data_IF_021226264903
#
_entry.id   IF_021226264903
#
_cell.length_a   1.000
_cell.length_b   1.000
_cell.length_c   1.000
_cell.angle_alpha   90.00
_cell.angle_beta   90.00
_cell.angle_gamma   90.00
#
_symmetry.space_group_name_H-M   'P 1'
#
loop_
_entity.id
_entity.type
_entity.pdbx_description
1 polymer ?
#
# COMPACT_ATOMS: atom_id res chain seq x y z
N UNK A 1 -22.56 43.91 54.34
CA UNK A 1 -21.35 44.34 53.39
C UNK A 1 -20.51 43.09 54.93
N UNK A 2 -19.39 42.45 54.25
CA UNK A 2 -18.90 42.07 52.95
C UNK A 2 -18.11 40.82 53.14
N UNK A 3 -18.08 40.61 51.60
CA UNK A 3 -16.63 39.77 50.86
C UNK A 3 -16.49 38.59 50.57
N UNK A 4 -15.71 38.19 49.85
CA UNK A 4 -15.57 37.12 48.70
C UNK A 4 -14.18 36.42 49.05
N UNK A 5 -14.51 35.15 49.07
CA UNK A 5 -12.82 33.83 48.00
C UNK A 5 -13.90 32.58 48.07
N UNK A 6 -13.78 32.37 46.75
CA UNK A 6 -13.02 31.87 45.35
C UNK A 6 -12.55 30.65 45.08
N UNK A 7 -13.37 30.05 44.31
CA UNK A 7 -12.56 29.03 43.12
C UNK A 7 -12.17 27.50 43.39
N UNK A 8 -12.10 26.58 43.37
CA UNK A 8 -12.49 26.57 41.90
C UNK A 8 -13.08 24.91 41.12
N UNK A 9 -13.90 25.13 40.11
CA UNK A 9 -14.39 24.30 39.21
C UNK A 9 -13.31 23.33 38.37
N UNK A 10 -13.54 21.87 38.50
CA UNK A 10 -12.57 21.54 37.67
C UNK A 10 -13.59 20.84 36.60
N UNK A 11 -13.57 21.19 35.40
CA UNK A 11 -13.92 20.90 34.05
C UNK A 11 -13.06 20.23 33.75
N UNK A 12 -13.08 18.61 33.76
CA UNK A 12 -12.20 17.68 33.01
C UNK A 12 -12.45 17.72 31.63
N UNK A 13 -12.49 18.74 30.82
CA UNK A 13 -13.15 18.55 28.87
C UNK A 13 -11.60 17.48 28.33
N UNK A 14 -12.86 16.41 28.01
CA UNK A 14 -11.27 15.77 27.29
C UNK A 14 -11.06 16.42 25.89
N UNK A 15 -9.90 16.39 25.78
CA UNK A 15 -9.16 17.11 24.40
C UNK A 15 -9.42 16.01 23.37
N UNK A 16 -10.43 16.52 22.11
CA UNK A 16 -10.43 15.65 21.13
C UNK A 16 -9.26 16.31 20.63
N UNK A 17 -8.36 15.19 19.89
CA UNK A 17 -7.99 15.20 19.11
C UNK A 17 -8.00 15.66 18.21
N UNK A 18 -7.99 16.42 17.63
CA UNK A 18 -7.93 16.96 16.36
C UNK A 18 -7.75 16.03 15.11
N UNK A 19 -8.24 14.57 14.85
CA UNK A 19 -7.15 13.53 13.82
C UNK A 19 -7.15 14.50 12.75
N UNK A 20 -5.67 15.04 11.99
CA UNK A 20 -5.52 15.82 11.28
C UNK A 20 -5.98 15.11 9.66
N UNK A 21 -6.80 15.04 9.22
CA UNK A 21 -7.51 14.68 7.92
C UNK A 21 -6.56 14.86 7.10
N UNK A 22 -5.11 14.12 7.03
CA UNK A 22 -4.51 14.14 5.52
C UNK A 22 -5.86 13.41 4.67
N UNK A 23 -6.08 14.26 3.62
CA UNK A 23 -6.83 14.04 2.75
C UNK A 23 -6.51 13.52 1.63
N UNK A 24 -7.16 12.39 1.11
CA UNK A 24 -6.70 11.80 -0.11
C UNK A 24 -7.15 12.39 -1.38
N UNK A 25 -6.17 12.94 -2.03
CA UNK A 25 -6.40 13.68 -3.69
C UNK A 25 -7.11 13.19 -4.23
N UNK A 26 -7.05 11.60 -4.02
CA UNK A 26 -7.65 10.19 -4.98
C UNK A 26 -8.72 10.35 -4.39
N UNK A 27 -9.49 10.77 -3.64
CA UNK A 27 -10.95 10.32 -2.96
C UNK A 27 -11.30 11.61 -2.25
N UNK A 28 -12.53 12.14 -2.93
CA UNK A 28 -13.20 13.46 -2.19
C UNK A 28 -14.12 13.42 -1.12
N UNK A 29 -13.66 13.73 -0.14
CA UNK A 29 -14.70 13.94 0.97
C UNK A 29 -16.30 13.86 0.82
N UNK A 30 -16.80 12.78 0.85
CA UNK A 30 -18.28 12.20 1.26
C UNK A 30 -19.27 13.18 0.57
N UNK A 31 -18.67 12.48 -0.77
CA UNK A 31 -19.81 13.37 -2.22
C UNK A 31 -21.20 14.22 -1.31
N UNK A 32 -21.80 14.95 -1.45
CA UNK A 32 -23.50 15.13 -1.35
C UNK A 32 -24.35 14.77 -1.91
N UNK A 33 -23.93 14.35 -3.37
CA UNK A 33 -25.04 13.66 -4.69
C UNK A 33 -24.36 11.99 -5.18
N UNK A 34 -24.07 11.38 -4.28
CA UNK A 34 -23.44 10.04 -4.58
C UNK A 34 -24.54 9.32 -4.45
N UNK A 35 -24.74 8.31 -5.13
CA UNK A 35 -26.13 7.56 -5.23
C UNK A 35 -25.20 6.57 -4.58
N UNK A 36 -23.92 5.69 -4.27
CA UNK A 36 -23.49 4.84 -4.22
C UNK A 36 -23.29 4.76 -2.82
N UNK A 37 -24.07 3.30 -2.00
CA UNK A 37 -23.72 3.35 -0.50
C UNK A 37 -22.22 3.27 0.26
N UNK A 38 -22.13 4.66 0.73
CA UNK A 38 -20.25 4.68 1.06
C UNK A 38 -20.09 3.35 2.61
N UNK A 39 -18.89 2.76 2.64
CA UNK A 39 -18.75 2.21 4.10
C UNK A 39 -17.56 3.21 4.28
N UNK A 40 -17.99 3.26 5.81
CA UNK A 40 -16.27 4.33 6.05
C UNK A 40 -15.43 2.71 6.55
N UNK A 41 -14.09 3.15 6.28
CA UNK A 41 -12.64 2.45 6.76
C UNK A 41 -11.91 2.84 7.42
N UNK A 42 -11.66 2.64 8.80
CA UNK A 42 -10.87 2.62 9.16
C UNK A 42 -9.41 2.52 9.54
N UNK A 43 -8.37 2.63 9.28
CA UNK A 43 -7.14 2.35 9.28
C UNK A 43 -6.24 1.85 10.40
N UNK A 44 -5.26 1.25 10.76
CA UNK A 44 -4.82 1.11 12.06
C UNK A 44 -4.07 2.47 12.88
N UNK A 45 -3.75 3.31 12.23
CA UNK A 45 -3.18 4.81 12.08
C UNK A 45 -4.14 5.34 13.11
N UNK A 46 -5.90 5.61 12.34
CA UNK A 46 -6.70 6.02 12.68
C UNK A 46 -7.47 6.76 11.81
N UNK A 47 -7.30 6.60 10.46
CA UNK A 47 -7.55 7.83 9.27
C UNK A 47 -8.82 6.68 8.82
N UNK A 48 -9.55 7.81 8.26
CA UNK A 48 -10.80 7.21 7.85
C UNK A 48 -10.93 7.60 6.22
N UNK A 49 -11.38 6.38 5.30
CA UNK A 49 -11.67 6.69 4.18
C UNK A 49 -12.91 6.38 4.17
N UNK A 50 -13.92 6.89 2.97
CA UNK A 50 -14.91 6.64 2.58
C UNK A 50 -15.11 5.87 0.95
N UNK A 51 -15.56 4.93 1.45
CA UNK A 51 -15.50 3.70 -0.13
C UNK A 51 -16.87 3.24 -0.33
N UNK A 52 -17.02 3.26 -1.89
CA UNK A 52 -18.18 2.80 -2.68
C UNK A 52 -17.77 1.13 -1.87
N UNK A 53 -19.02 0.48 -1.12
CA UNK A 53 -19.43 -1.09 -0.31
C UNK A 53 -18.83 -1.87 -1.41
N UNK A 54 -19.46 -1.05 -3.02
CA UNK A 54 -19.39 -2.91 -3.81
C UNK A 54 -17.70 -3.16 -3.98
N UNK A 55 -16.91 -2.15 -4.18
CA UNK A 55 -15.57 -2.00 -4.19
C UNK A 55 -15.04 -3.28 -3.06
N UNK A 56 -15.46 -3.04 -1.85
CA UNK A 56 -14.45 -4.13 -0.87
C UNK A 56 -15.03 -5.30 -0.89
N UNK A 57 -16.72 -5.25 -1.10
CA UNK A 57 -17.36 -6.55 -1.17
C UNK A 57 -17.11 -7.27 -2.59
N UNK A 58 -17.01 -6.79 -3.79
CA UNK A 58 -16.40 -7.70 -4.47
C UNK A 58 -14.96 -8.14 -5.12
N UNK A 59 -14.41 -7.25 -4.19
CA UNK A 59 -12.56 -8.22 -4.36
C UNK A 59 -12.29 -8.64 -3.30
N UNK A 60 -13.13 -8.98 -2.27
CA UNK A 60 -12.52 -9.85 -1.26
C UNK A 60 -14.00 -10.74 -0.28
N UNK A 61 -13.77 -11.82 -0.93
CA UNK A 61 -15.20 -12.81 -0.09
C UNK A 61 -14.81 -12.56 1.75
N UNK A 62 -13.99 -12.64 2.01
CA UNK A 62 -12.69 -12.30 3.51
C UNK A 62 -13.63 -10.65 4.32
N UNK A 63 -13.92 -9.75 3.22
CA UNK A 63 -14.41 -8.09 3.39
C UNK A 63 -16.24 -8.52 2.87
N UNK A 64 -16.36 -9.56 2.08
CA UNK A 64 -17.42 -9.54 1.57
C UNK A 64 -18.63 -9.79 3.22
N UNK A 65 -17.96 -11.04 3.64
CA UNK A 65 -18.57 -11.81 4.86
C UNK A 65 -18.63 -11.41 6.34
N UNK A 66 -18.75 -9.69 6.48
CA UNK A 66 -19.01 -9.14 7.41
C UNK A 66 -19.76 -9.72 8.75
N UNK A 67 -19.73 -10.60 8.44
CA UNK A 67 -19.86 -11.42 9.66
C UNK A 67 -18.45 -12.00 9.96
N UNK A 68 -17.84 -11.43 11.06
CA UNK A 68 -16.89 -11.42 11.95
C UNK A 68 -15.56 -9.87 12.23
N UNK A 69 -15.36 -9.65 13.60
CA UNK A 69 -15.98 -9.85 14.77
C UNK A 69 -17.78 -9.19 14.87
N UNK A 70 -18.68 -9.45 15.51
CA UNK A 70 -19.42 -8.73 16.04
C UNK A 70 -19.36 -7.76 16.34
N UNK A 71 -19.60 -6.22 15.94
CA UNK A 71 -19.76 -5.31 16.42
C UNK A 71 -18.99 -5.16 18.26
N UNK A 72 -18.13 -4.18 18.03
CA UNK A 72 -18.19 -4.23 19.42
C UNK A 72 -19.34 -3.17 20.46
N UNK A 73 -18.86 -4.11 21.85
CA UNK A 73 -20.50 -3.74 22.59
C UNK A 73 -20.66 -2.29 22.69
N UNK A 74 -21.33 -1.45 21.96
CA UNK A 74 -21.51 0.10 21.74
C UNK A 74 -21.01 0.71 20.11
N UNK A 75 -20.92 0.15 19.26
CA UNK A 75 -20.56 0.23 17.54
C UNK A 75 -21.55 -0.26 17.28
N UNK A 76 -23.05 0.86 16.65
CA UNK A 76 -24.26 1.00 15.87
C UNK A 76 -24.09 1.17 14.62
N UNK A 77 -22.72 0.97 13.99
CA UNK A 77 -23.06 1.21 12.36
C UNK A 77 -22.27 0.08 11.82
N UNK A 78 -23.34 -0.53 10.71
CA UNK A 78 -23.17 -1.68 10.38
C UNK A 78 -22.32 -1.30 9.10
N UNK A 79 -21.88 0.03 9.01
CA UNK A 79 -21.26 0.29 7.98
C UNK A 79 -20.07 0.77 7.92
N UNK A 80 -18.93 -0.03 8.96
CA UNK A 80 -17.57 0.32 9.37
C UNK A 80 -16.95 -0.45 9.41
N UNK A 81 -15.52 -0.61 8.69
CA UNK A 81 -14.48 -1.60 8.94
C UNK A 81 -13.44 -0.85 9.06
N UNK A 82 -12.66 -1.83 10.40
CA UNK A 82 -11.70 -0.97 11.27
C UNK A 82 -10.83 -2.44 11.32
N UNK A 83 -9.46 -1.64 10.74
CA UNK A 83 -8.13 -2.54 10.50
C UNK A 83 -7.18 -1.99 11.78
N UNK A 84 -6.91 -3.20 11.83
CA UNK A 84 -6.00 -3.19 13.29
C UNK A 84 -4.41 -3.63 13.53
N UNK A 85 -4.04 -4.07 12.02
CA UNK A 85 -2.35 -4.23 12.06
C UNK A 85 -1.48 -3.61 11.39
N UNK A 86 -1.16 -3.38 12.74
CA UNK A 86 -0.14 -1.58 12.07
C UNK A 86 0.72 -2.33 10.98
N UNK A 87 1.63 -3.30 11.06
CA UNK A 87 2.25 -3.76 10.03
C UNK A 87 1.82 -3.37 8.54
N UNK A 88 0.41 -3.89 8.15
CA UNK A 88 0.16 -3.80 6.58
C UNK A 88 -1.03 -3.17 6.59
N UNK A 89 -2.29 -2.58 7.71
CA UNK A 89 -3.41 -2.28 7.38
C UNK A 89 -3.37 -0.57 7.68
N UNK A 90 -1.99 0.06 7.65
CA UNK A 90 -1.60 1.56 7.37
C UNK A 90 -2.43 2.03 6.41
N UNK A 91 -2.57 3.45 6.57
CA UNK A 91 -3.18 4.21 5.62
C UNK A 91 -3.42 4.27 4.26
N UNK A 92 -1.33 4.38 4.25
CA UNK A 92 -1.08 4.49 2.52
C UNK A 92 -0.83 3.07 2.16
N UNK A 93 -0.99 1.83 2.89
CA UNK A 93 -1.33 0.60 2.21
C UNK A 93 -2.54 0.69 2.11
N UNK A 94 -3.49 0.95 2.88
CA UNK A 94 -5.23 0.98 1.79
C UNK A 94 -5.29 1.70 0.86
N UNK A 95 -4.87 3.33 1.17
CA UNK A 95 -4.93 4.13 0.28
C UNK A 95 -4.28 3.79 -1.11
N UNK A 96 -3.30 3.10 -1.41
CA UNK A 96 -2.35 2.02 -2.52
C UNK A 96 -3.32 1.18 -2.80
N UNK A 97 -3.68 -0.02 -1.81
CA UNK A 97 -4.43 -0.81 -2.40
C UNK A 97 -5.67 -0.42 -3.21
N UNK A 98 -6.78 0.22 -2.74
CA UNK A 98 -8.02 1.28 -3.43
C UNK A 98 -7.52 1.87 -4.65
N UNK A 99 -6.66 2.14 -4.71
CA UNK A 99 -6.10 2.92 -6.25
C UNK A 99 -5.96 1.57 -7.64
N UNK A 100 -5.49 0.55 -6.93
CA UNK A 100 -5.21 -0.23 -7.22
C UNK A 100 -6.55 -1.49 -7.98
N UNK A 101 -7.63 -1.30 -6.88
CA UNK A 101 -8.97 -2.04 -7.24
C UNK A 101 -9.90 -1.02 -7.70
N UNK A 102 -9.69 -0.04 -7.73
CA UNK A 102 -10.10 1.30 -8.43
C UNK A 102 -10.36 1.33 -9.95
N UNK A 103 -8.77 0.70 -10.63
CA UNK A 103 -8.04 1.03 -11.95
C UNK A 103 -7.65 2.34 -11.92
N UNK A 104 -7.46 3.24 -10.52
CA UNK A 104 -6.67 4.63 -10.83
C UNK A 104 -4.80 4.27 -10.76
N UNK A 105 -4.54 5.23 -11.56
CA UNK A 105 -3.41 5.23 -11.79
C UNK A 105 -2.20 4.37 -10.78
N UNK A 106 -2.16 3.33 -10.79
CA UNK A 106 -1.16 2.86 -9.44
C UNK A 106 0.63 3.33 -9.41
N UNK A 107 0.96 4.18 -10.72
CA UNK A 107 1.89 4.65 -11.05
C UNK A 107 1.60 6.62 -9.82
N UNK A 108 0.97 6.77 -10.27
CA UNK A 108 0.03 7.70 -9.81
C UNK A 108 -0.13 7.67 -8.21
N UNK A 109 -0.94 6.92 -7.71
CA UNK A 109 -0.73 6.50 -6.16
C UNK A 109 0.65 6.52 -5.25
N UNK A 110 1.76 5.66 -6.26
CA UNK A 110 2.70 5.63 -5.80
C UNK A 110 3.87 6.66 -5.38
N UNK A 111 3.50 7.71 -6.68
CA UNK A 111 4.22 8.95 -6.63
C UNK A 111 3.34 9.93 -6.12
N UNK A 112 2.21 10.03 -5.27
CA UNK A 112 2.05 10.73 -4.40
C UNK A 112 1.78 10.40 -2.89
N UNK A 113 2.86 8.90 -3.13
CA UNK A 113 2.98 9.03 -1.32
C UNK A 113 4.26 9.88 -1.14
N UNK A 114 3.88 10.59 -0.38
CA UNK A 114 5.45 11.71 0.24
C UNK A 114 5.65 11.33 1.12
N UNK A 115 5.43 10.22 2.04
CA UNK A 115 6.50 9.80 3.31
C UNK A 115 6.22 8.55 2.87
N UNK A 116 7.72 7.65 3.58
CA UNK A 116 7.54 6.51 3.15
C UNK A 116 8.43 6.08 2.41
N UNK A 117 9.02 4.56 2.34
CA UNK A 117 9.42 3.73 1.20
C UNK A 117 8.63 3.38 0.19
N UNK A 118 8.59 4.06 -0.89
CA UNK A 118 7.38 3.46 -2.12
C UNK A 118 7.40 1.62 -1.82
N UNK A 119 8.79 1.35 -2.01
CA UNK A 119 8.43 -0.26 -2.44
C UNK A 119 8.41 -1.03 -0.89
N UNK A 120 8.39 -0.80 0.45
CA UNK A 120 7.44 -0.93 1.36
C UNK A 120 6.02 -0.63 1.32
N UNK A 121 5.45 0.30 0.75
CA UNK A 121 4.01 0.46 0.96
C UNK A 121 3.52 -0.76 -0.19
N UNK A 122 4.82 -0.89 -1.32
CA UNK A 122 3.96 -1.73 -2.13
C UNK A 122 3.96 -3.08 -1.54
N UNK A 123 4.77 -3.37 -1.09
CA UNK A 123 5.03 -4.89 -0.64
C UNK A 123 3.67 -5.20 0.86
N UNK A 124 3.93 -3.87 1.55
CA UNK A 124 2.53 -4.05 2.16
C UNK A 124 0.69 -4.13 1.84
N UNK A 125 0.97 -3.48 0.72
CA UNK A 125 -0.30 -3.56 0.22
C UNK A 125 -0.32 -4.63 -0.38
N UNK A 126 0.31 -5.22 -1.60
CA UNK A 126 0.84 -7.01 -1.75
C UNK A 126 0.33 -7.88 -0.66
N UNK A 127 0.70 -7.73 0.36
CA UNK A 127 0.26 -8.27 1.75
C UNK A 127 -0.73 -8.23 2.35
N UNK A 128 -1.24 -7.20 2.11
CA UNK A 128 -3.11 -7.03 2.52
C UNK A 128 -3.74 -7.40 2.08
N UNK A 129 -3.67 -7.51 -0.07
CA UNK A 129 -4.19 -8.13 -0.75
C UNK A 129 -4.17 -9.55 -0.62
N UNK A 130 -3.49 -10.00 -0.10
CA UNK A 130 -2.95 -11.68 0.42
C UNK A 130 -3.95 -12.10 1.61
N UNK A 131 -3.39 -11.17 3.16
CA UNK A 131 -4.44 -11.33 4.12
C UNK A 131 -5.73 -11.19 4.07
N UNK A 132 -6.36 -10.22 2.98
CA UNK A 132 -8.33 -9.96 2.72
C UNK A 132 -8.19 -10.88 1.68
N UNK A 133 -7.80 -12.02 0.88
CA UNK A 133 -8.34 -13.11 -0.06
C UNK A 133 -8.37 -11.85 -1.17
N UNK A 134 -7.91 -10.39 -1.40
CA UNK A 134 -8.04 -9.84 -2.30
C UNK A 134 -7.47 -10.44 -3.95
N UNK A 135 -7.02 -12.08 -4.35
CA UNK A 135 -6.75 -12.36 -5.42
C UNK A 135 -6.39 -11.59 -6.32
N UNK A 136 -7.63 -10.63 -7.17
CA UNK A 136 -7.56 -9.96 -8.46
C UNK A 136 -6.61 -8.69 -8.05
N UNK A 137 -6.99 -7.89 -7.05
CA UNK A 137 -5.73 -7.03 -6.61
C UNK A 137 -4.10 -7.33 -6.26
N UNK A 138 -4.09 -8.46 -5.81
CA UNK A 138 -2.55 -9.03 -5.72
C UNK A 138 -2.15 -9.53 -7.05
N UNK A 139 -3.43 -9.76 -7.90
CA UNK A 139 -2.39 -10.10 -9.21
C UNK A 139 -2.32 -8.95 -9.95
N UNK A 140 -2.68 -7.75 -9.95
CA UNK A 140 -3.24 -6.85 -10.67
C UNK A 140 -1.57 -6.28 -10.07
N UNK A 141 -1.26 -5.86 -8.92
CA UNK A 141 0.21 -5.35 -8.37
C UNK A 141 1.24 -6.38 -8.65
N UNK A 142 0.95 -7.90 -9.02
CA UNK A 142 2.07 -8.54 -9.30
C UNK A 142 2.47 -8.39 -10.67
N UNK A 143 1.76 -8.28 -11.48
CA UNK A 143 2.19 -7.84 -12.88
C UNK A 143 2.72 -6.21 -13.13
N UNK A 144 2.28 -5.50 -12.40
CA UNK A 144 2.31 -4.20 -12.28
C UNK A 144 4.44 -4.17 -11.78
N UNK A 145 4.11 -4.75 -10.87
CA UNK A 145 5.88 -5.40 -10.46
C UNK A 145 6.74 -5.96 -11.62
N UNK A 146 5.83 -7.18 -12.22
CA UNK A 146 7.01 -7.46 -13.56
C UNK A 146 6.83 -6.21 -14.69
N UNK A 147 6.26 -5.23 -14.58
CA UNK A 147 6.39 -4.55 -15.63
C UNK A 147 7.52 -3.66 -15.20
N UNK A 148 7.75 -2.78 -13.97
CA UNK A 148 8.26 -2.45 -13.43
C UNK A 148 10.01 -3.24 -13.77
N UNK A 149 9.57 -4.29 -12.92
CA UNK A 149 11.01 -5.05 -13.76
C UNK A 149 11.57 -4.96 -14.93
N UNK A 150 10.86 -5.35 -15.78
CA UNK A 150 10.79 -4.99 -17.45
C UNK A 150 11.97 -3.92 -17.47
N UNK A 151 11.15 -2.46 -16.83
CA UNK A 151 11.77 -1.34 -17.31
C UNK A 151 13.01 -1.26 -16.95
N UNK A 152 13.36 -1.85 -15.94
CA UNK A 152 14.87 -1.37 -15.11
C UNK A 152 15.13 -0.21 -14.30
N UNK A 153 15.79 0.30 -14.95
CA UNK A 153 16.36 1.64 -14.43
C UNK A 153 15.69 2.56 -14.85
N UNK A 154 15.28 2.72 -15.95
CA UNK A 154 14.64 3.29 -16.33
C UNK A 154 13.36 4.08 -16.07
N UNK A 155 12.36 3.41 -15.42
CA UNK A 155 11.05 4.13 -14.94
C UNK A 155 10.54 4.42 -13.66
N UNK A 156 12.43 5.24 -13.10
CA UNK A 156 12.27 6.65 -11.99
C UNK A 156 11.02 6.12 -11.38
N UNK A 157 9.89 5.21 -10.99
CA UNK A 157 9.37 5.09 -9.55
C UNK A 157 9.55 4.60 -8.41
N UNK A 158 10.59 3.18 -8.78
CA UNK A 158 10.73 3.04 -7.33
C UNK A 158 12.40 2.03 -7.69
N UNK A 159 12.94 1.54 -7.17
CA UNK A 159 14.58 1.09 -6.96
C UNK A 159 14.53 -0.19 -7.30
N UNK A 160 15.04 -0.42 -8.10
CA UNK A 160 15.10 -2.29 -8.62
C UNK A 160 15.50 -2.93 -7.72
N UNK A 161 16.45 -2.50 -6.56
CA UNK A 161 16.71 -3.36 -5.45
C UNK A 161 15.37 -3.56 -4.70
N UNK A 162 14.48 -2.32 -4.26
CA UNK A 162 13.13 -2.66 -3.37
C UNK A 162 12.53 -3.77 -4.73
N UNK A 163 12.09 -3.40 -5.56
CA UNK A 163 11.29 -4.78 -6.50
C UNK A 163 11.86 -5.72 -6.26
N UNK A 164 12.90 -6.25 -6.64
CA UNK A 164 14.30 -7.52 -5.92
C UNK A 164 13.85 -7.74 -4.37
N UNK A 165 13.67 -7.15 -3.52
CA UNK A 165 13.31 -7.47 -1.99
C UNK A 165 11.57 -7.71 -1.93
N UNK A 166 11.19 -6.92 -2.63
CA UNK A 166 9.53 -7.32 -2.77
C UNK A 166 9.24 -8.66 -3.45
N UNK A 167 9.86 -8.97 -4.74
CA UNK A 167 9.96 -10.25 -4.84
C UNK A 167 10.27 -11.51 -4.76
N UNK A 168 11.42 -11.09 -3.82
CA UNK A 168 11.92 -12.21 -2.86
C UNK A 168 10.61 -12.17 -1.81
N UNK A 169 10.53 -11.29 -1.10
CA UNK A 169 9.62 -11.23 0.53
C UNK A 169 8.21 -12.41 -0.51
N UNK A 170 7.75 -12.21 -1.46
CA UNK A 170 6.44 -12.56 -2.09
C UNK A 170 6.28 -13.66 -2.33
N UNK A 171 8.20 -14.83 -2.55
CA UNK A 171 8.23 -16.00 -3.17
C UNK A 171 7.55 -15.74 -4.87
N UNK A 172 8.36 -14.27 -5.65
CA UNK A 172 8.37 -14.08 -6.65
C UNK A 172 9.35 -14.63 -8.10
N UNK A 173 10.13 -15.54 -7.74
CA UNK A 173 11.41 -15.77 -8.23
C UNK A 173 11.83 -15.41 -9.81
N UNK A 174 10.84 -15.55 -10.63
CA UNK A 174 10.55 -14.90 -12.27
C UNK A 174 10.89 -13.49 -11.85
N UNK A 175 10.11 -12.66 -11.40
CA UNK A 175 10.20 -11.22 -10.87
C UNK A 175 11.86 -10.72 -10.43
N UNK A 176 11.97 -11.61 -10.16
CA UNK A 176 13.51 -11.24 -9.19
C UNK A 176 14.58 -11.65 -9.85
N UNK A 177 14.70 -12.75 -10.81
CA UNK A 177 15.61 -12.83 -11.42
C UNK A 177 15.63 -12.18 -12.98
N UNK A 178 14.29 -11.45 -13.33
CA UNK A 178 14.30 -10.17 -14.24
C UNK A 178 14.61 -9.38 -14.12
N UNK A 179 14.63 -8.86 -12.72
CA UNK A 179 15.91 -7.78 -12.09
C UNK A 179 17.34 -7.55 -12.39
N UNK A 180 17.72 -9.04 -11.71
CA UNK A 180 18.79 -9.59 -11.73
C UNK A 180 19.55 -9.08 -13.70
N UNK A 181 18.42 -9.64 -14.52
CA UNK A 181 19.16 -10.20 -15.90
C UNK A 181 19.76 -8.56 -16.68
N UNK A 182 18.26 -7.68 -16.05
CA UNK A 182 18.26 -5.97 -16.57
C UNK A 182 19.36 -5.09 -15.50
N UNK A 183 19.89 -6.04 -14.32
CA UNK A 183 20.92 -4.98 -13.58
C UNK A 183 22.47 -5.33 -13.58
N UNK A 184 22.74 -6.43 -14.47
CA UNK A 184 24.06 -6.68 -14.65
C UNK A 184 24.28 -6.34 -16.29
N UNK A 185 23.20 -6.29 -17.02
CA UNK A 185 23.58 -5.94 -18.57
C UNK A 185 24.20 -4.16 -18.69
N UNK A 186 24.43 -3.56 -17.76
CA UNK A 186 25.49 -2.34 -18.06
C UNK A 186 26.79 -2.27 -17.49
N UNK A 187 27.73 -3.36 -17.00
CA UNK A 187 28.80 -3.43 -16.83
C UNK A 187 29.63 -4.28 -17.46
N UNK A 188 28.72 -5.85 -17.51
CA UNK A 188 29.64 -6.33 -18.99
C UNK A 188 29.50 -5.87 -20.11
N UNK A 189 28.70 -4.42 -20.50
CA UNK A 189 28.89 -3.97 -21.87
C UNK A 189 29.96 -3.54 -22.28
N UNK A 190 30.68 -3.05 -21.08
CA UNK A 190 31.69 -1.95 -20.98
C UNK A 190 32.98 -3.14 -20.87
N UNK A 191 32.80 -3.57 -20.50
CA UNK A 191 33.93 -4.96 -20.59
C UNK A 191 34.36 -6.20 -21.83
N UNK A 192 32.80 -6.62 -22.32
CA UNK A 192 33.00 -7.78 -23.30
C UNK A 192 33.48 -6.70 -24.54
N UNK A 193 33.00 -5.58 -24.72
CA UNK A 193 33.93 -4.67 -26.03
C UNK A 193 35.40 -4.33 -26.10
N UNK A 194 36.07 -5.30 -25.06
CA UNK A 194 37.08 -4.70 -25.23
C UNK A 194 38.16 -5.68 -25.05
N UNK A 195 37.07 -7.30 -25.05
CA UNK A 195 37.82 -8.39 -24.58
C UNK A 195 37.97 -9.38 -25.91
N UNK A 196 38.92 -9.16 -26.80
CA UNK A 196 38.91 -10.07 -27.80
C UNK A 196 39.52 -11.76 -27.25
N UNK A 197 38.56 -12.60 -27.56
CA UNK A 197 39.14 -14.25 -26.83
C UNK A 197 40.75 -14.47 -27.83
N UNK A 198 41.56 -14.38 -26.47
CA UNK A 198 42.85 -15.00 -26.89
C UNK A 198 42.90 -16.13 -25.91
N UNK A 199 42.10 -17.13 -26.92
CA UNK A 199 42.03 -18.83 -26.54
C UNK A 199 43.74 -19.35 -26.42
N UNK A 200 44.19 -19.35 -24.90
CA UNK A 200 45.53 -20.29 -24.48
C UNK A 200 45.07 -21.39 -23.94
N UNK A 201 44.84 -22.18 -24.15
CA UNK A 201 44.37 -23.69 -23.73
C UNK A 201 45.99 -24.04 -23.55
N UNK A 202 46.42 -24.46 -22.25
CA UNK A 202 47.65 -25.26 -21.94
C UNK A 202 47.81 -26.67 -22.16
N UNK A 203 48.42 -27.00 -23.35
CA UNK A 203 48.73 -28.39 -23.54
C UNK A 203 49.69 -29.27 -22.32
N UNK A 204 49.22 -30.08 -21.36
CA UNK A 204 50.09 -31.37 -20.72
C UNK A 204 50.26 -32.28 -21.67
N UNK A 205 51.46 -32.29 -21.88
CA UNK A 205 52.26 -33.69 -21.87
C UNK A 205 52.66 -33.86 -20.82
#
# INVERSE_FOLDING_TARGET
>A
MPKQRGKPNTSTTCVGGSVKSEQSTIWPSKGKDSKDVEIKVVSDDGMALYVPEHLLKSYSPALHDQRYPPPAPGSSDPRLIEFSDPDIEGYKTLHLFLAVVTQNSLEGALRDDTGGGIGETLLFAMRFAEKWDCRMAAHLMTLYLMELARRGRDQDIIDPFDIFVIAAQLDLPHIAAKVIELYTRKEDAADSASKSPTSTWPFLL
#
